data_IF_334937234313
#
_entry.id   IF_334937234313
#
_cell.length_a   1.000
_cell.length_b   1.000
_cell.length_c   1.000
_cell.angle_alpha   90.00
_cell.angle_beta   90.00
_cell.angle_gamma   90.00
#
_symmetry.space_group_name_H-M   'P 1'
#
loop_
_entity.id
_entity.type
_entity.pdbx_description
1 polymer ?
#
# COMPACT_ATOMS: atom_id res chain seq x y z
N UNK A 1 -8.03 5.06 30.68
CA UNK A 1 -9.65 4.84 30.22
C UNK A 1 -9.62 4.78 28.93
N UNK A 2 -10.37 4.13 28.31
CA UNK A 2 -10.78 3.88 27.14
C UNK A 2 -11.95 4.88 27.00
N UNK A 3 -11.61 5.60 25.88
CA UNK A 3 -12.51 6.46 25.21
C UNK A 3 -13.38 5.52 24.57
N UNK A 4 -14.39 5.87 25.11
CA UNK A 4 -15.97 5.24 23.78
C UNK A 4 -16.25 6.23 22.58
N UNK A 5 -15.13 6.16 21.41
CA UNK A 5 -15.66 6.67 20.14
C UNK A 5 -16.84 6.08 19.78
N UNK A 6 -18.11 6.88 19.41
CA UNK A 6 -19.08 6.77 18.84
C UNK A 6 -18.33 7.04 17.25
N UNK A 7 -18.57 5.68 16.25
CA UNK A 7 -18.70 5.36 14.51
C UNK A 7 -19.45 6.21 13.96
N UNK A 8 -19.47 7.67 14.18
CA UNK A 8 -20.67 8.73 13.41
C UNK A 8 -20.03 8.12 11.50
N UNK A 9 -20.89 8.76 11.09
CA UNK A 9 -20.63 8.22 9.70
C UNK A 9 -19.41 9.80 9.13
N UNK A 10 -19.35 10.67 10.19
CA UNK A 10 -18.29 11.65 9.78
C UNK A 10 -16.85 11.11 9.95
N UNK A 11 -16.92 10.30 10.86
CA UNK A 11 -15.64 9.27 11.62
C UNK A 11 -15.24 8.39 10.63
N UNK A 12 -16.76 7.38 10.06
CA UNK A 12 -16.70 6.45 9.19
C UNK A 12 -15.84 7.08 7.88
N UNK A 13 -16.44 8.39 7.93
CA UNK A 13 -15.34 8.56 6.23
C UNK A 13 -14.16 9.32 6.23
N UNK A 14 -13.91 9.58 7.73
CA UNK A 14 -12.48 10.33 8.01
C UNK A 14 -11.53 9.30 8.31
N UNK A 15 -11.90 7.82 8.44
CA UNK A 15 -11.21 6.63 8.79
C UNK A 15 -10.94 6.36 7.34
N UNK A 16 -11.96 6.30 5.99
CA UNK A 16 -12.30 5.30 4.90
C UNK A 16 -10.72 6.60 3.75
N UNK A 17 -11.14 7.87 4.07
CA UNK A 17 -9.94 8.74 3.55
C UNK A 17 -8.74 8.51 4.15
N UNK A 18 -8.72 8.08 4.91
CA UNK A 18 -7.09 8.21 5.79
C UNK A 18 -6.51 6.66 5.36
N UNK A 19 -7.63 5.37 5.05
CA UNK A 19 -7.15 4.38 4.73
C UNK A 19 -6.43 4.13 3.56
N UNK A 20 -7.46 4.60 2.74
CA UNK A 20 -7.32 4.76 0.95
C UNK A 20 -6.51 5.59 0.75
N UNK A 21 -6.55 6.99 1.34
CA UNK A 21 -4.98 7.79 1.10
C UNK A 21 -3.72 7.51 1.32
N UNK A 22 -3.95 6.46 2.44
CA UNK A 22 -2.66 5.83 3.26
C UNK A 22 -1.88 5.03 2.08
N UNK A 23 -3.21 4.01 1.62
CA UNK A 23 -2.68 2.56 0.33
C UNK A 23 -2.20 3.15 -0.67
N UNK A 24 -2.80 4.54 -1.35
CA UNK A 24 -2.03 5.06 -2.41
C UNK A 24 -1.01 5.24 -2.26
N UNK A 25 -0.70 6.27 -1.44
CA UNK A 25 0.77 6.28 -1.09
C UNK A 25 2.10 5.42 -0.83
N UNK A 26 1.37 4.05 -0.06
CA UNK A 26 2.06 2.80 -0.19
C UNK A 26 1.92 2.42 -1.22
N UNK A 27 1.36 2.26 -2.32
CA UNK A 27 1.06 1.65 -3.57
C UNK A 27 2.23 2.47 -4.24
N UNK A 28 2.23 3.55 -4.66
CA UNK A 28 3.27 4.15 -5.38
C UNK A 28 4.76 4.08 -4.52
N UNK A 29 5.18 4.18 -3.48
CA UNK A 29 6.03 3.71 -2.70
C UNK A 29 6.38 2.42 -3.11
N UNK A 30 6.31 1.51 -2.92
CA UNK A 30 5.87 0.04 -3.65
C UNK A 30 6.56 -0.21 -4.69
N UNK A 31 5.82 0.72 -6.00
CA UNK A 31 6.01 0.78 -7.67
C UNK A 31 7.29 1.05 -7.37
N UNK A 32 8.01 2.03 -6.50
CA UNK A 32 9.26 2.77 -6.58
C UNK A 32 10.30 1.66 -5.78
N UNK A 33 9.76 1.48 -4.99
CA UNK A 33 11.05 0.35 -4.61
C UNK A 33 11.23 -1.04 -5.39
N UNK A 34 9.68 -1.39 -6.30
CA UNK A 34 9.77 -2.35 -7.02
C UNK A 34 10.78 -2.03 -7.81
N UNK A 35 10.81 -1.10 -8.94
CA UNK A 35 12.01 0.10 -9.71
C UNK A 35 13.16 -0.44 -9.39
N UNK A 36 13.62 -0.02 -8.22
CA UNK A 36 15.12 -0.44 -7.50
C UNK A 36 15.36 -1.48 -7.49
N UNK A 37 14.79 -2.71 -6.83
CA UNK A 37 14.66 -3.80 -6.86
C UNK A 37 15.71 -4.43 -7.98
N UNK A 38 14.32 -4.18 -9.08
CA UNK A 38 14.69 -4.85 -10.43
C UNK A 38 15.92 -4.42 -11.41
N UNK A 39 16.26 -3.29 -11.23
CA UNK A 39 17.06 -2.34 -11.68
C UNK A 39 18.54 -2.17 -11.17
N UNK A 40 18.50 -2.41 -9.66
CA UNK A 40 19.47 -2.07 -8.91
C UNK A 40 20.35 -3.23 -8.80
N UNK A 41 22.18 -3.39 -8.67
CA UNK A 41 22.91 -4.15 -8.41
C UNK A 41 23.06 -4.64 -7.63
N UNK A 42 22.63 -3.53 -6.09
CA UNK A 42 22.73 -3.86 -4.74
C UNK A 42 21.92 -4.27 -4.14
N UNK A 43 21.21 -4.97 -4.90
CA UNK A 43 20.09 -6.05 -3.95
C UNK A 43 20.50 -7.15 -4.24
N UNK A 44 21.59 -7.84 -4.23
CA UNK A 44 21.83 -9.21 -4.43
C UNK A 44 22.18 -9.98 -5.44
N UNK A 45 22.28 -11.44 -5.87
CA UNK A 45 21.79 -12.12 -7.04
C UNK A 45 20.32 -11.90 -7.68
N UNK A 46 20.54 -12.69 -8.56
CA UNK A 46 18.92 -12.61 -9.47
C UNK A 46 17.51 -13.40 -9.00
N UNK A 47 18.29 -14.36 -7.71
CA UNK A 47 17.24 -14.81 -7.40
C UNK A 47 16.52 -14.23 -5.99
N UNK A 48 17.73 -13.47 -5.59
CA UNK A 48 17.29 -12.56 -4.28
C UNK A 48 16.50 -11.36 -4.51
N UNK A 49 16.69 -11.02 -6.11
CA UNK A 49 16.12 -9.60 -6.37
C UNK A 49 14.58 -9.92 -6.64
N UNK A 50 14.64 -11.27 -7.22
CA UNK A 50 13.28 -11.82 -7.42
C UNK A 50 12.27 -12.21 -6.08
N UNK A 51 12.87 -12.63 -5.20
CA UNK A 51 11.76 -12.44 -3.76
C UNK A 51 11.88 -11.74 -3.30
N UNK A 52 12.59 -10.42 -3.00
CA UNK A 52 12.41 -9.05 -2.81
C UNK A 52 10.99 -8.71 -3.83
N UNK A 53 11.21 -8.62 -4.73
CA UNK A 53 9.90 -8.11 -6.39
C UNK A 53 8.75 -8.81 -5.60
N UNK A 54 8.63 -10.23 -6.24
CA UNK A 54 7.19 -10.70 -5.25
C UNK A 54 7.10 -10.42 -4.10
N UNK A 55 7.68 -10.50 -3.11
CA UNK A 55 7.23 -9.63 -1.59
C UNK A 55 6.80 -8.23 -1.51
N UNK A 56 7.11 -7.58 -2.43
CA UNK A 56 6.74 -5.63 -2.79
C UNK A 56 5.51 -6.00 -3.81
N UNK A 57 5.29 -7.09 -4.59
CA UNK A 57 4.13 -7.16 -5.47
C UNK A 57 2.60 -7.61 -4.52
N UNK A 58 3.58 -8.45 -3.41
CA UNK A 58 2.48 -8.94 -2.40
C UNK A 58 1.97 -8.21 -1.94
N UNK A 59 2.75 -7.55 -1.18
CA UNK A 59 2.03 -6.37 -0.60
C UNK A 59 1.30 -5.40 -1.29
N UNK A 60 1.89 -5.00 -2.43
CA UNK A 60 0.77 -4.22 -3.78
C UNK A 60 -0.94 -4.59 -3.69
N UNK A 61 -0.69 -5.66 -3.81
CA UNK A 61 -1.56 -6.59 -3.84
C UNK A 61 -2.67 -6.54 -2.96
N UNK A 62 -2.37 -6.45 -1.55
CA UNK A 62 -2.74 -6.44 -0.04
C UNK A 62 -2.98 -4.98 0.00
N UNK A 63 -2.43 -4.21 -0.61
CA UNK A 63 -3.01 -2.84 -0.28
C UNK A 63 -3.71 -2.08 -1.45
N UNK A 64 -3.73 -2.51 -2.85
CA UNK A 64 -5.11 -2.49 -3.77
C UNK A 64 -6.08 -2.25 -3.15
N UNK A 65 -6.59 -3.67 -2.33
CA UNK A 65 -8.00 -3.61 -1.88
C UNK A 65 -8.33 -2.55 -1.05
N UNK A 66 -7.52 -1.69 -0.45
CA UNK A 66 -7.97 -0.34 0.21
C UNK A 66 -8.23 0.49 -0.63
N UNK A 67 -8.02 0.75 -2.51
CA UNK A 67 -7.98 1.49 -3.24
C UNK A 67 -9.07 0.98 -4.18
N UNK A 68 -10.26 2.05 -4.27
CA UNK A 68 -11.85 2.19 -4.70
C UNK A 68 -11.22 1.55 -6.41
N UNK A 69 -11.93 0.79 -7.04
CA UNK A 69 -11.44 0.25 -8.35
C UNK A 69 -12.60 1.23 -9.11
N UNK A 70 -11.88 2.28 -9.85
CA UNK A 70 -12.46 3.44 -10.29
C UNK A 70 -13.03 4.60 -9.65
N UNK A 71 -12.17 5.98 -9.40
CA UNK A 71 -12.82 7.34 -9.35
C UNK A 71 -13.88 7.76 -8.82
N UNK A 72 -14.13 8.25 -7.96
CA UNK A 72 -15.48 9.07 -7.58
C UNK A 72 -17.13 8.62 -9.04
N UNK A 73 -17.32 7.48 -8.26
CA UNK A 73 -18.99 8.19 -8.73
C UNK A 73 -19.80 8.92 -8.55
#
# INVERSE_FOLDING_TARGET
>A
MTKKIALTPEIIDCVDTLQTGGAEMWNTTIRKALYCVVNGECYGNAEERLKLAQELLCMQDMLSTFIPEGGAQ
#
